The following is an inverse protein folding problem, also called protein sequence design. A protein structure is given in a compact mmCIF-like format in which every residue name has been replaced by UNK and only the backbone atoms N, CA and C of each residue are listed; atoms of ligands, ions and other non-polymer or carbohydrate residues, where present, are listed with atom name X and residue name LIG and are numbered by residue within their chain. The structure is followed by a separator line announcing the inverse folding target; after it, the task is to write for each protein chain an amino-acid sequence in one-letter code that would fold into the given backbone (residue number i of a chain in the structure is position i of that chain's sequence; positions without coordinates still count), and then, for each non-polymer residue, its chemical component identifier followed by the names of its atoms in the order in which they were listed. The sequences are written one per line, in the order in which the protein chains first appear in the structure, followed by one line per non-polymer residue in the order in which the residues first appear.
data_IF_854959792443
#
_entry.id   IF_854959792443
#
_cell.length_a   1.000
_cell.length_b   1.000
_cell.length_c   1.000
_cell.angle_alpha   90.00
_cell.angle_beta   90.00
_cell.angle_gamma   90.00
#
_symmetry.space_group_name_H-M   'P 1'
#
loop_
_entity.id
_entity.type
_entity.pdbx_description
1 polymer ?
#
# COMPACT_ATOMS: atom_id res chain seq x y z
N UNK A 1 14.36 19.02 12.37
CA UNK A 1 13.15 19.55 12.20
C UNK A 1 12.54 20.61 13.82
N UNK A 2 12.29 21.51 13.71
CA UNK A 2 12.08 22.15 14.79
C UNK A 2 9.81 22.40 14.66
N UNK A 3 9.43 21.85 13.46
CA UNK A 3 8.02 21.60 13.02
C UNK A 3 7.49 20.50 12.99
N UNK A 4 6.44 20.38 12.99
CA UNK A 4 5.59 19.03 13.11
C UNK A 4 5.79 18.50 11.74
N UNK A 5 5.52 17.31 11.56
CA UNK A 5 6.23 17.13 10.18
C UNK A 5 4.76 15.61 9.70
N UNK A 6 4.18 15.54 7.87
CA UNK A 6 3.33 14.82 7.66
C UNK A 6 4.01 13.89 6.59
N UNK A 7 3.52 12.76 6.33
CA UNK A 7 3.37 12.13 5.23
C UNK A 7 2.30 11.33 4.71
N UNK A 8 1.81 10.81 3.63
CA UNK A 8 1.11 9.81 3.19
C UNK A 8 1.96 8.75 2.72
N UNK A 9 1.00 7.34 3.23
CA UNK A 9 1.69 6.46 2.75
C UNK A 9 0.41 5.22 2.26
N UNK A 10 0.67 4.44 1.57
CA UNK A 10 -0.16 3.67 1.43
C UNK A 10 0.30 2.22 2.40
N UNK A 11 -1.31 1.58 3.13
CA UNK A 11 -1.23 0.21 3.50
C UNK A 11 -0.86 -0.90 2.41
N UNK A 12 0.15 -1.86 2.84
CA UNK A 12 0.87 -3.03 2.57
C UNK A 12 0.24 -4.30 3.15
N UNK A 13 -0.58 -4.89 2.80
CA UNK A 13 -1.05 -6.31 3.11
C UNK A 13 0.49 -6.98 3.21
N UNK A 14 0.13 -8.12 4.86
CA UNK A 14 1.42 -8.64 5.29
C UNK A 14 1.96 -9.78 4.12
N UNK A 15 1.26 -10.35 3.49
CA UNK A 15 2.12 -11.31 2.46
C UNK A 15 3.00 -10.56 1.54
N UNK A 16 2.51 -9.57 1.12
CA UNK A 16 3.21 -8.37 0.18
C UNK A 16 4.06 -7.97 1.21
N UNK A 17 4.02 -7.55 2.23
CA UNK A 17 5.00 -6.96 2.58
C UNK A 17 6.41 -7.82 3.38
N UNK A 18 5.82 -8.96 3.25
CA UNK A 18 6.84 -9.98 3.80
C UNK A 18 7.69 -10.62 2.15
N UNK A 19 6.94 -10.21 1.28
CA UNK A 19 7.71 -10.58 -0.80
C UNK A 19 8.70 -9.46 -0.30
N UNK A 20 8.16 -8.30 -0.02
CA UNK A 20 8.96 -7.18 0.00
C UNK A 20 10.42 -7.21 0.60
N UNK A 21 9.72 -7.77 2.20
CA UNK A 21 11.31 -7.72 3.19
C UNK A 21 12.45 -8.90 2.58
N UNK A 22 11.35 -9.89 1.92
CA UNK A 22 12.57 -11.08 1.66
C UNK A 22 13.69 -10.76 -0.11
N UNK A 23 12.85 -9.97 -0.31
CA UNK A 23 13.81 -9.25 -1.80
C UNK A 23 14.94 -8.49 -1.27
N UNK A 24 16.44 -8.39 -1.79
CA UNK A 24 17.35 -7.55 -1.85
C UNK A 24 18.01 -8.39 -0.51
N UNK A 25 18.67 -9.08 -0.27
CA UNK A 25 18.70 -9.43 1.54
C UNK A 25 20.77 -9.05 1.43
N UNK A 26 20.55 -8.09 1.28
CA UNK A 26 21.85 -6.93 1.45
C UNK A 26 22.06 -7.85 2.59
N UNK A 27 23.82 -8.31 2.67
CA UNK A 27 24.39 -8.71 3.54
C UNK A 27 24.66 -8.20 4.70
N UNK A 28 23.93 -8.44 6.06
CA UNK A 28 23.73 -7.52 7.12
C UNK A 28 22.47 -8.06 7.69
N UNK A 29 21.68 -8.13 6.74
CA UNK A 29 19.84 -7.88 7.51
C UNK A 29 19.44 -9.19 7.53
N UNK A 30 18.90 -9.83 8.27
CA UNK A 30 18.17 -11.09 8.45
C UNK A 30 17.00 -10.73 8.02
N UNK A 31 16.01 -11.71 7.14
CA UNK A 31 14.43 -11.69 6.78
C UNK A 31 13.75 -11.76 8.54
N UNK A 32 13.28 -10.63 8.14
CA UNK A 32 12.54 -10.07 9.44
C UNK A 32 10.75 -10.53 9.00
N UNK A 33 10.61 -11.78 9.75
CA UNK A 33 8.99 -11.99 9.06
C UNK A 33 8.34 -11.53 9.80
N UNK A 34 6.74 -10.41 8.90
CA UNK A 34 6.31 -9.46 9.70
C UNK A 34 5.06 -10.15 10.25
N UNK A 35 5.24 -10.10 11.33
CA UNK A 35 4.02 -10.59 12.77
C UNK A 35 2.62 -10.13 12.75
N UNK A 36 1.50 -11.12 12.91
CA UNK A 36 -0.08 -10.76 12.68
C UNK A 36 -0.25 -9.58 13.63
N UNK A 37 0.68 -9.03 14.74
CA UNK A 37 0.41 -7.96 15.51
C UNK A 37 0.69 -6.66 14.94
N UNK A 38 1.43 -6.61 13.62
CA UNK A 38 1.93 -6.01 12.86
C UNK A 38 0.99 -5.59 11.74
N UNK A 39 1.66 -4.38 10.96
CA UNK A 39 1.28 -3.72 9.58
C UNK A 39 2.02 -3.15 9.04
N UNK A 40 2.00 -2.87 7.47
CA UNK A 40 2.97 -2.14 6.47
C UNK A 40 2.54 -1.11 6.39
N UNK A 41 3.37 0.02 5.78
CA UNK A 41 2.96 1.22 4.94
C UNK A 41 4.06 1.65 4.55
N UNK A 42 4.00 2.17 2.94
CA UNK A 42 5.18 2.69 2.51
C UNK A 42 4.61 2.03 1.39
N UNK A 43 5.87 3.03 0.17
CA UNK A 43 6.26 2.83 -1.21
C UNK A 43 7.17 1.61 -1.21
N UNK A 44 6.75 0.14 -2.50
CA UNK A 44 8.07 -0.60 -2.63
C UNK A 44 9.57 0.08 -3.49
N UNK A 45 9.28 1.49 -4.05
CA UNK A 45 10.63 2.06 -4.30
C UNK A 45 11.14 2.81 -3.61
N UNK A 46 10.23 3.09 -2.14
CA UNK A 46 11.42 3.45 -1.15
C UNK A 46 10.57 5.33 -1.17
N UNK A 47 11.11 6.20 -0.76
CA UNK A 47 10.89 7.70 -1.21
C UNK A 47 11.08 8.51 -0.13
N UNK A 48 9.57 7.82 1.00
CA UNK A 48 9.04 8.39 1.96
C UNK A 48 8.76 7.11 2.80
N UNK A 49 9.60 7.92 3.87
CA UNK A 49 9.02 7.11 5.57
C UNK A 49 8.93 7.85 6.69
N UNK A 50 8.33 7.24 7.58
CA UNK A 50 8.63 7.72 8.25
C UNK A 50 10.10 7.20 9.20
N UNK A 51 10.68 8.13 10.00
CA UNK A 51 12.45 8.45 10.21
C UNK A 51 13.09 8.01 12.00
N UNK A 52 13.78 8.54 12.32
CA UNK A 52 14.26 8.21 13.32
C UNK A 52 13.51 9.59 14.81
N UNK A 53 13.09 8.88 15.34
CA UNK A 53 12.38 10.00 16.15
C UNK A 53 10.93 10.12 16.30
N UNK A 54 10.34 9.39 15.13
CA UNK A 54 8.61 9.16 14.96
C UNK A 54 8.06 8.10 15.60
N UNK A 55 9.07 6.97 16.32
CA UNK A 55 8.40 5.92 16.95
C UNK A 55 7.82 6.31 18.21
N UNK A 56 6.47 5.70 18.34
CA UNK A 56 5.17 6.19 18.64
C UNK A 56 4.54 6.61 18.20
N UNK A 57 4.68 8.06 17.09
CA UNK A 57 3.64 8.22 16.12
C UNK A 57 2.80 7.53 15.69
N UNK A 58 1.44 8.14 15.33
CA UNK A 58 0.32 7.47 14.86
C UNK A 58 0.51 7.22 13.15
N UNK A 59 -0.15 6.34 13.23
CA UNK A 59 -0.52 6.14 11.74
C UNK A 59 -1.87 5.92 11.58
N UNK A 60 -2.38 6.89 11.03
CA UNK A 60 -4.18 7.26 11.02
C UNK A 60 -4.79 7.26 9.37
N UNK A 61 -5.70 6.58 9.47
CA UNK A 61 -6.29 6.33 7.74
C UNK A 61 -7.54 7.09 8.26
N UNK A 62 -8.32 7.63 7.01
CA UNK A 62 -9.46 8.43 6.68
C UNK A 62 -10.63 6.99 6.16
N UNK A 63 -11.52 6.74 7.28
CA UNK A 63 -12.45 6.02 6.84
C UNK A 63 -13.93 7.10 6.98
N UNK A 64 -14.54 6.99 5.68
CA UNK A 64 -15.44 7.92 5.38
C UNK A 64 -15.20 9.21 5.74
N UNK A 65 -15.29 9.87 6.84
CA UNK A 65 -15.05 11.41 7.27
C UNK A 65 -14.19 11.51 8.40
N UNK A 66 -14.12 10.44 8.78
CA UNK A 66 -13.09 10.27 10.13
C UNK A 66 -11.61 9.37 9.85
N UNK A 67 -10.69 10.48 10.67
CA UNK A 67 -9.12 9.62 10.73
C UNK A 67 -9.53 8.79 12.06
N UNK A 68 -8.80 7.59 11.53
CA UNK A 68 -9.01 6.47 12.58
C UNK A 68 -7.06 5.92 12.61
N UNK A 69 -6.64 5.66 13.64
CA UNK A 69 -5.85 5.14 14.42
C UNK A 69 -5.25 3.79 13.90
N UNK A 70 -4.58 3.15 13.01
CA UNK A 70 -4.40 1.70 12.10
C UNK A 70 -3.22 1.50 13.08
N UNK A 71 -2.41 2.14 12.95
CA UNK A 71 -1.30 1.90 13.65
C UNK A 71 -0.53 2.90 14.54
N UNK A 72 0.57 2.69 14.79
CA UNK A 72 2.00 3.09 15.70
C UNK A 72 3.03 3.13 14.88
N UNK A 73 4.06 4.14 14.60
CA UNK A 73 5.50 3.90 14.33
C UNK A 73 6.07 2.68 15.06
N UNK A 74 6.79 1.99 14.81
CA UNK A 74 7.57 0.32 15.34
C UNK A 74 8.88 0.69 15.04
N UNK A 75 9.22 0.27 13.91
CA UNK A 75 10.54 -0.55 13.56
C UNK A 75 10.68 -0.18 11.80
N UNK A 76 11.61 -0.17 11.13
CA UNK A 76 11.74 -0.28 9.75
C UNK A 76 13.26 -0.65 9.58
N UNK A 77 13.86 -1.01 8.42
CA UNK A 77 15.54 -1.05 8.20
C UNK A 77 15.89 -0.22 6.97
N UNK A 78 16.40 1.35 8.05
CA UNK A 78 17.02 2.43 7.00
C UNK A 78 15.64 3.07 6.84
N UNK A 79 15.55 4.04 6.37
CA UNK A 79 14.49 5.41 6.01
C UNK A 79 14.51 5.15 4.55
N UNK A 80 12.84 5.21 3.87
CA UNK A 80 12.92 5.46 2.50
C UNK A 80 13.36 4.49 1.28
N UNK A 81 14.01 3.08 1.73
CA UNK A 81 14.81 2.27 1.03
C UNK A 81 14.10 1.30 0.23
N UNK A 82 14.40 1.49 -0.76
CA UNK A 82 13.71 -0.08 -1.78
C UNK A 82 13.39 -1.08 -0.97
N UNK A 83 12.09 -1.53 -0.90
CA UNK A 83 11.93 -3.39 -0.48
C UNK A 83 12.08 -3.20 0.87
N UNK A 84 12.11 -2.01 1.62
CA UNK A 84 11.99 -2.14 2.92
C UNK A 84 10.85 -1.38 3.20
N UNK A 85 9.20 -1.38 3.66
CA UNK A 85 8.52 -0.16 3.81
C UNK A 85 8.60 -0.26 5.67
N UNK A 86 8.51 0.45 6.21
CA UNK A 86 7.84 0.97 7.38
C UNK A 86 6.72 0.31 7.90
N UNK A 87 7.22 -0.63 9.19
CA UNK A 87 6.33 -1.08 9.97
C UNK A 87 6.15 -0.48 11.33
N UNK A 88 4.90 -1.11 11.58
CA UNK A 88 3.90 0.04 12.49
C UNK A 88 3.25 -1.92 13.43
N UNK A 89 3.13 -1.19 14.45
CA UNK A 89 1.94 -1.77 15.34
C UNK A 89 0.64 -1.82 15.02
N UNK A 90 0.10 -2.55 15.28
CA UNK A 90 -1.49 -2.95 14.39
C UNK A 90 -2.11 -2.91 15.82
N UNK A 91 -3.23 -1.84 15.61
CA UNK A 91 -3.92 -1.05 17.01
C UNK A 91 -4.66 -2.30 16.92
N UNK A 92 -5.25 -2.65 15.87
CA UNK A 92 -6.82 -4.08 16.65
C UNK A 92 -6.46 -5.15 16.88
N UNK A 93 -4.88 -5.28 16.79
CA UNK A 93 -4.73 -6.40 17.61
C UNK A 93 -4.32 -6.42 18.95
N UNK A 94 -4.50 -5.19 19.31
CA UNK A 94 -4.48 -5.03 21.02
C UNK A 94 -5.46 -4.71 21.20
N UNK A 95 -6.34 -4.43 20.46
CA UNK A 95 -7.98 -3.86 21.11
C UNK A 95 -8.36 -4.63 22.78
N UNK A 96 -8.61 -5.84 22.69
CA UNK A 96 -8.92 -6.07 24.25
C UNK A 96 -8.19 -5.25 25.36
N UNK A 97 -6.59 -5.47 25.19
CA UNK A 97 -5.87 -4.52 26.00
C UNK A 97 -5.78 -3.21 26.09
N UNK A 98 -6.49 -2.56 25.09
CA UNK A 98 -6.88 -0.70 24.80
C UNK A 98 -8.06 -0.90 26.14
N UNK A 99 -9.42 -1.59 25.33
CA UNK A 99 -10.50 -1.43 25.82
C UNK A 99 -10.36 -1.70 27.35
N UNK A 100 -9.39 -3.08 27.69
CA UNK A 100 -8.90 -3.11 29.41
C UNK A 100 -8.74 -1.71 29.99
N UNK A 101 -7.89 -0.92 29.62
CA UNK A 101 -7.53 0.32 30.06
C UNK A 101 -8.43 1.34 29.57
N UNK A 102 -9.15 1.63 28.91
CA UNK A 102 -9.90 2.78 28.27
C UNK A 102 -11.36 2.31 27.52
N UNK A 103 -12.08 1.45 28.96
CA UNK A 103 -13.67 1.02 27.92
C UNK A 103 -14.32 1.69 27.21
N UNK A 104 -14.26 3.03 27.27
CA UNK A 104 -15.06 3.53 26.62
C UNK A 104 -14.37 4.19 24.80
N UNK A 105 -13.20 3.57 24.63
CA UNK A 105 -12.92 3.60 23.52
C UNK A 105 -13.64 3.10 22.60
N UNK A 106 -13.88 3.03 21.05
CA UNK A 106 -14.84 2.98 20.16
C UNK A 106 -13.27 2.20 18.67
N UNK A 107 -13.89 0.70 18.79
CA UNK A 107 -12.64 0.21 16.86
C UNK A 107 -14.34 0.53 16.20
N UNK A 108 -13.67 0.81 15.18
CA UNK A 108 -14.35 1.46 13.63
C UNK A 108 -14.04 0.04 13.04
N UNK A 109 -15.59 -0.90 12.81
CA UNK A 109 -15.13 -2.15 11.65
C UNK A 109 -15.04 -1.35 10.24
N UNK A 110 -14.47 -1.53 9.86
CA UNK A 110 -13.90 -0.89 8.29
C UNK A 110 -15.24 -1.52 7.69
N UNK A 111 -16.59 -0.84 7.09
CA UNK A 111 -17.31 -1.50 6.70
C UNK A 111 -16.94 -2.49 4.83
N UNK A 112 -17.58 -3.06 5.03
CA UNK A 112 -17.28 -4.41 3.62
C UNK A 112 -17.65 -3.45 2.25
N UNK A 113 -17.72 -2.42 2.17
CA UNK A 113 -18.63 -1.56 1.27
C UNK A 113 -17.85 -0.19 0.74
N UNK A 114 -16.59 0.03 0.81
CA UNK A 114 -16.22 0.90 0.12
C UNK A 114 -14.58 0.91 -0.33
N UNK A 115 -14.88 0.89 -1.99
CA UNK A 115 -13.32 0.90 -2.39
C UNK A 115 -12.97 2.48 -1.79
N UNK A 116 -11.46 2.45 -1.21
CA UNK A 116 -10.83 3.55 -0.97
C UNK A 116 -11.13 4.71 -2.07
N UNK A 117 -11.72 5.54 -2.55
CA UNK A 117 -12.30 6.59 -3.14
C UNK A 117 -10.41 7.54 -2.15
N UNK A 118 -9.24 7.07 -3.26
CA UNK A 118 -8.20 8.21 -3.18
C UNK A 118 -8.59 9.75 -3.22
N UNK A 119 -7.53 10.55 -2.98
CA UNK A 119 -7.71 12.06 -3.17
C UNK A 119 -7.79 12.36 -4.92
N UNK A 120 -8.69 13.21 -5.22
CA UNK A 120 -8.90 13.24 -6.17
C UNK A 120 -7.79 14.12 -7.06
N UNK A 121 -6.95 13.97 -7.84
CA UNK A 121 -5.91 14.73 -8.17
C UNK A 121 -5.61 13.79 -9.34
N UNK A 122 -5.65 13.64 -10.48
CA UNK A 122 -5.35 13.10 -11.85
C UNK A 122 -5.89 11.70 -12.22
N UNK A 123 -6.78 11.37 -12.76
CA UNK A 123 -7.26 10.46 -13.34
C UNK A 123 -6.30 10.44 -14.77
N UNK A 124 -5.51 9.34 -15.24
CA UNK A 124 -4.94 8.93 -16.37
C UNK A 124 -5.83 8.40 -17.21
N UNK A 125 -5.81 8.98 -18.18
CA UNK A 125 -7.48 8.68 -18.95
C UNK A 125 -6.94 6.89 -19.53
N UNK A 126 -7.97 6.06 -18.89
CA UNK A 126 -7.51 4.87 -19.44
C UNK A 126 -8.40 4.51 -20.80
N UNK A 127 -7.42 5.06 -21.64
CA UNK A 127 -7.79 4.52 -23.20
C UNK A 127 -8.74 2.88 -23.18
N UNK A 128 -9.94 3.38 -23.53
CA UNK A 128 -10.38 2.56 -24.10
C UNK A 128 -10.02 1.37 -24.83
N UNK A 129 -10.25 -0.28 -24.92
CA UNK A 129 -10.29 -1.25 -25.08
C UNK A 129 -10.63 -0.88 -26.60
N UNK A 130 -10.36 -1.65 -27.82
CA UNK A 130 -10.52 -1.46 -28.71
C UNK A 130 -9.95 -3.04 -29.10
N UNK A 131 -11.33 -3.72 -29.45
CA UNK A 131 -11.58 -4.91 -29.94
C UNK A 131 -10.95 -4.92 -31.84
N UNK A 132 -10.04 -5.11 -32.28
CA UNK A 132 -9.38 -4.83 -33.41
C UNK A 132 -8.76 -6.08 -33.55
N UNK A 133 -9.29 -6.86 -34.04
CA UNK A 133 -9.31 -8.51 -35.14
C UNK A 133 -9.86 -8.63 -36.02
N UNK A 134 -10.32 -7.44 -36.79
CA UNK A 134 -11.28 -7.99 -38.35
C UNK A 134 -10.40 -7.01 -39.43
N UNK A 135 -9.79 -6.04 -38.91
CA UNK A 135 -8.82 -5.61 -40.59
C UNK A 135 -7.61 -6.39 -40.93
N UNK A 136 -7.23 -6.95 -40.68
CA UNK A 136 -6.07 -7.79 -41.11
C UNK A 136 -6.61 -8.96 -42.31
N UNK A 137 -8.22 -10.14 -41.87
CA UNK A 137 -8.57 -10.58 -42.81
C UNK A 137 -8.65 -10.28 -44.06
N UNK A 138 -9.18 -9.15 -44.71
CA UNK A 138 -10.01 -8.82 -45.56
C UNK A 138 -8.95 -8.22 -46.14
N UNK A 139 -7.88 -7.82 -45.89
CA UNK A 139 -6.34 -7.00 -46.61
C UNK A 139 -5.70 -8.38 -47.24
N UNK A 140 -5.41 -10.30 -46.61
CA UNK A 140 -5.29 -11.05 -47.04
C UNK A 140 -5.90 -11.70 -48.12
N UNK A 141 -7.35 -11.52 -48.30
CA UNK A 141 -8.16 -12.28 -48.87
C UNK A 141 -8.50 -10.91 -50.39
N UNK A 142 -7.67 -9.92 -50.59
CA UNK A 142 -7.76 -8.77 -51.72
C UNK A 142 -6.31 -9.06 -52.09
N UNK A 143 -5.58 -9.71 -51.44
CA UNK A 143 -4.12 -9.64 -51.99
C UNK A 143 -4.21 -11.35 -52.53
N UNK A 144 -4.88 -12.29 -52.13
CA UNK A 144 -4.89 -13.73 -52.79
C UNK A 144 -6.11 -13.80 -54.06
N UNK A 145 -6.69 -12.34 -54.48
CA UNK A 145 -7.60 -12.31 -55.38
C UNK A 145 -6.37 -11.48 -56.45
N UNK A 146 -5.81 -10.82 -56.38
CA UNK A 146 -5.18 -10.17 -57.12
C UNK A 146 -3.67 -11.18 -57.89
N UNK A 147 -3.01 -12.12 -57.31
CA UNK A 147 -2.15 -13.11 -57.72
C UNK A 147 -3.12 -14.00 -58.60
N UNK A 148 -4.11 -14.52 -58.83
CA UNK A 148 -4.58 -15.12 -59.84
C UNK A 148 -5.52 -14.94 -60.61
N UNK A 149 -5.18 -13.22 -61.10
CA UNK A 149 -5.59 -12.76 -62.65
C UNK A 149 -3.91 -12.20 -63.26
#
# INVERSE_FOLDING_TARGET
PRVLQKLAVPIIDTPRCNLLYSKDAESGFQPKAIKDDMLCAGFAEGKKDACKGDSGGPLVCLVGRSWLQAGGVSWGEGWARRNRPGVYIRVTSHHAWIHHIIPELQFQKAGTGGLMRGPRGQQPSVQNSVPGLVAHAVLWALAALLTLL
#
